data_IF_863165397240
#
_entry.id   IF_863165397240
#
_cell.length_a   1.000
_cell.length_b   1.000
_cell.length_c   1.000
_cell.angle_alpha   90.00
_cell.angle_beta   90.00
_cell.angle_gamma   90.00
#
_symmetry.space_group_name_H-M   'P 1'
#
loop_
_entity.id
_entity.type
_entity.pdbx_description
1 polymer ?
#
# COMPACT_ATOMS: atom_id res chain seq x y z
N UNK A 1 14.43 -0.25 4.10
CA UNK A 1 14.41 -0.20 5.41
C UNK A 1 14.31 1.41 5.47
N UNK A 2 14.53 2.02 4.51
CA UNK A 2 14.29 3.55 4.50
C UNK A 2 12.63 3.91 4.95
N UNK A 3 11.29 3.32 4.16
CA UNK A 3 10.16 3.86 4.55
C UNK A 3 9.95 3.20 5.78
N UNK A 4 10.38 2.46 6.95
CA UNK A 4 10.11 2.32 8.41
C UNK A 4 11.11 3.37 8.96
N UNK A 5 11.74 3.80 8.83
CA UNK A 5 12.49 4.59 9.29
C UNK A 5 12.11 6.39 9.23
N UNK A 6 11.42 6.51 8.18
CA UNK A 6 10.77 7.52 7.80
C UNK A 6 9.27 7.81 8.47
N UNK A 7 8.69 6.64 8.49
CA UNK A 7 6.95 6.08 9.67
C UNK A 7 7.61 6.88 10.75
N UNK A 8 8.60 6.29 11.23
CA UNK A 8 8.69 6.07 12.54
C UNK A 8 9.39 7.61 13.20
N UNK A 9 10.26 8.30 12.01
CA UNK A 9 10.92 9.72 12.53
C UNK A 9 9.43 10.68 12.31
N UNK A 10 8.47 10.15 11.74
CA UNK A 10 7.46 11.31 10.96
C UNK A 10 6.55 10.82 12.62
N UNK A 11 6.75 9.92 13.54
CA UNK A 11 5.65 9.30 14.81
C UNK A 11 4.60 8.79 14.34
N UNK A 12 4.42 8.06 13.39
CA UNK A 12 3.03 7.60 12.88
C UNK A 12 3.16 6.30 13.00
N UNK A 13 4.42 5.25 13.07
CA UNK A 13 4.68 3.93 13.97
C UNK A 13 5.57 4.20 15.23
N UNK A 14 5.24 3.18 16.11
CA UNK A 14 6.15 2.49 17.24
C UNK A 14 6.34 1.13 17.46
N UNK A 15 7.44 1.58 17.70
CA UNK A 15 8.26 -0.16 18.27
C UNK A 15 7.52 -0.88 19.72
N UNK A 16 7.53 -2.07 19.44
CA UNK A 16 6.30 -2.83 20.34
C UNK A 16 7.18 -4.09 20.92
N UNK A 17 7.60 -4.58 22.05
CA UNK A 17 8.10 -5.69 21.87
C UNK A 17 7.18 -7.02 21.50
N UNK A 18 8.03 -7.80 20.59
CA UNK A 18 7.08 -9.12 19.86
C UNK A 18 6.92 -9.92 20.89
N UNK A 19 5.42 -10.01 21.54
CA UNK A 19 4.97 -11.28 22.39
C UNK A 19 5.64 -12.70 22.20
N UNK A 20 6.51 -13.16 20.87
CA UNK A 20 6.16 -14.66 19.63
C UNK A 20 7.87 -14.20 19.41
N UNK A 21 8.49 -13.21 19.15
CA UNK A 21 9.91 -13.13 18.68
C UNK A 21 10.66 -12.59 19.39
N UNK A 22 11.26 -12.23 20.39
CA UNK A 22 12.12 -11.54 21.10
C UNK A 22 13.17 -10.89 20.51
N UNK A 23 13.58 -11.22 19.34
CA UNK A 23 14.66 -10.60 18.56
C UNK A 23 14.06 -10.03 17.30
N UNK A 24 12.96 -9.89 17.35
CA UNK A 24 12.10 -9.05 16.11
C UNK A 24 11.51 -8.02 16.48
N UNK A 25 11.58 -6.95 15.67
CA UNK A 25 10.98 -5.36 15.78
C UNK A 25 9.35 -6.23 15.70
N UNK A 26 8.27 -5.49 16.63
CA UNK A 26 6.89 -5.21 16.30
C UNK A 26 6.56 -4.03 15.76
N UNK A 27 5.98 -3.58 14.76
CA UNK A 27 5.99 -1.99 14.40
C UNK A 27 4.24 -1.76 14.54
N UNK A 28 4.07 -0.96 15.24
CA UNK A 28 1.85 -0.47 15.35
C UNK A 28 2.24 0.70 15.20
N UNK A 29 0.77 1.12 14.59
CA UNK A 29 0.74 2.58 14.00
C UNK A 29 0.44 3.24 15.50
N UNK A 30 0.80 4.33 16.04
CA UNK A 30 0.53 5.37 16.83
C UNK A 30 -0.81 5.52 16.40
N UNK A 31 -1.43 6.79 17.57
CA UNK A 31 -2.80 6.88 17.10
C UNK A 31 -2.77 8.07 16.13
N UNK A 32 -1.66 9.40 16.24
CA UNK A 32 -1.68 9.58 14.86
C UNK A 32 -1.27 9.30 13.79
N UNK A 33 -0.50 8.14 13.77
CA UNK A 33 -0.62 7.38 12.48
C UNK A 33 -2.11 7.06 11.65
N UNK A 34 -2.83 6.14 13.24
CA UNK A 34 -3.86 5.48 12.67
C UNK A 34 -5.19 6.39 12.28
N UNK A 35 -4.75 7.65 12.57
CA UNK A 35 -5.55 9.06 12.21
C UNK A 35 -4.95 9.42 11.01
N UNK A 36 -3.74 9.49 10.07
CA UNK A 36 -3.33 9.77 9.08
C UNK A 36 -3.46 8.64 8.26
N UNK A 37 -3.58 7.25 8.56
CA UNK A 37 -4.15 6.51 7.66
C UNK A 37 -5.21 6.22 7.23
N UNK A 38 -6.58 6.74 8.22
CA UNK A 38 -7.87 6.68 8.31
C UNK A 38 -8.10 8.21 7.20
N UNK A 39 -7.39 9.61 7.14
CA UNK A 39 -7.53 10.47 6.68
C UNK A 39 -6.94 10.17 4.84
N UNK A 40 -5.82 9.38 5.21
CA UNK A 40 -5.62 8.62 3.17
C UNK A 40 -6.67 7.94 2.59
N UNK A 41 -7.34 6.68 3.15
CA UNK A 41 -8.32 5.99 3.11
C UNK A 41 -9.26 7.09 2.64
N UNK A 42 -10.00 7.71 3.29
CA UNK A 42 -10.89 8.75 3.09
C UNK A 42 -10.68 9.52 1.66
N UNK A 43 -9.51 10.23 1.53
CA UNK A 43 -9.03 11.09 0.66
C UNK A 43 -9.01 10.02 -0.86
N UNK A 44 -8.35 8.95 -0.87
CA UNK A 44 -8.56 7.51 -1.62
C UNK A 44 -9.45 7.12 -2.09
N UNK A 45 -10.70 7.32 -1.12
CA UNK A 45 -12.05 6.42 -1.57
C UNK A 45 -12.75 8.12 -2.41
N UNK A 46 -12.56 8.97 -2.02
CA UNK A 46 -13.16 10.49 -2.92
C UNK A 46 -12.53 10.70 -4.21
N UNK A 47 -11.12 10.46 -4.54
CA UNK A 47 -11.09 10.15 -5.57
C UNK A 47 -11.92 9.06 -6.32
N UNK A 48 -11.20 7.68 -5.73
CA UNK A 48 -11.81 6.91 -6.51
C UNK A 48 -13.73 6.97 -6.95
N UNK A 49 -14.30 7.35 -6.12
CA UNK A 49 -15.33 7.94 -6.29
C UNK A 49 -15.41 9.27 -7.52
N UNK A 50 -14.84 9.61 -7.38
CA UNK A 50 -14.67 11.15 -8.57
C UNK A 50 -14.14 10.54 -10.12
N UNK A 51 -13.48 9.19 -10.35
CA UNK A 51 -12.79 8.18 -11.63
C UNK A 51 -14.06 7.42 -11.96
N UNK A 52 -14.75 7.10 -10.56
CA UNK A 52 -16.25 6.12 -10.95
C UNK A 52 -17.60 6.81 -11.53
N UNK A 53 -17.44 7.85 -10.99
CA UNK A 53 -18.40 8.98 -11.87
C UNK A 53 -18.27 9.13 -13.79
N UNK A 54 -17.54 8.67 -13.97
CA UNK A 54 -17.37 8.77 -15.30
C UNK A 54 -16.27 7.58 -15.99
N UNK A 55 -15.99 6.39 -15.61
CA UNK A 55 -15.63 5.15 -15.80
C UNK A 55 -16.65 4.05 -15.31
N UNK A 56 -17.02 2.95 -16.47
CA UNK A 56 -18.00 2.01 -16.35
C UNK A 56 -17.19 1.17 -15.76
N UNK A 57 -17.96 0.40 -14.79
CA UNK A 57 -17.35 -1.04 -13.77
C UNK A 57 -16.76 -1.68 -14.87
N UNK A 58 -17.36 -2.16 -15.35
CA UNK A 58 -16.54 -2.81 -16.92
C UNK A 58 -15.43 -2.84 -17.33
N UNK A 59 -15.18 -1.01 -17.73
CA UNK A 59 -13.93 -0.76 -18.43
C UNK A 59 -12.82 -0.75 -17.18
N UNK A 60 -13.12 -0.68 -15.49
CA UNK A 60 -11.98 -0.62 -14.77
C UNK A 60 -11.69 -2.19 -14.55
N UNK A 61 -12.47 -3.17 -15.19
CA UNK A 61 -12.03 -4.33 -15.33
C UNK A 61 -11.34 -4.65 -16.07
N UNK A 62 -11.50 -3.74 -17.10
CA UNK A 62 -10.61 -4.59 -18.31
C UNK A 62 -9.28 -3.83 -18.60
N UNK A 63 -9.12 -2.99 -17.39
CA UNK A 63 -8.10 -2.13 -17.63
C UNK A 63 -7.43 -2.79 -16.30
N UNK A 64 -7.69 -3.19 -15.36
CA UNK A 64 -7.30 -3.99 -14.20
C UNK A 64 -6.62 -5.23 -14.63
N UNK A 65 -7.53 -6.56 -15.69
CA UNK A 65 -6.97 -7.48 -16.25
C UNK A 65 -5.41 -7.02 -17.55
N UNK A 66 -5.62 -5.77 -18.08
CA UNK A 66 -4.40 -5.54 -18.61
C UNK A 66 -3.34 -5.17 -17.71
N UNK A 67 -3.48 -4.51 -16.41
CA UNK A 67 -2.26 -4.05 -15.78
C UNK A 67 -1.61 -5.59 -15.28
N UNK A 68 -2.70 -6.12 -14.69
CA UNK A 68 -2.27 -7.93 -13.88
C UNK A 68 -1.63 -8.25 -15.35
N UNK A 69 -1.96 -8.76 -16.14
CA UNK A 69 -1.08 -9.43 -17.92
C UNK A 69 -0.13 -8.54 -17.98
N UNK A 70 0.79 -6.81 -17.85
CA UNK A 70 1.33 -6.75 -18.45
C UNK A 70 2.61 -6.69 -17.29
N UNK A 71 2.00 -6.95 -15.96
CA UNK A 71 3.13 -7.10 -15.13
C UNK A 71 3.47 -8.32 -14.77
N UNK A 72 3.01 -9.67 -15.18
CA UNK A 72 3.27 -10.70 -15.31
C UNK A 72 4.14 -11.29 -16.44
N UNK A 73 3.85 -10.33 -18.18
CA UNK A 73 4.98 -10.21 -18.89
C UNK A 73 6.50 -9.28 -18.09
N UNK A 74 6.31 -8.57 -18.13
CA UNK A 74 7.57 -7.60 -17.27
C UNK A 74 8.10 -8.54 -16.58
N UNK A 75 7.59 -9.68 -15.34
CA UNK A 75 8.26 -10.29 -14.63
C UNK A 75 9.04 -11.47 -15.24
N UNK A 76 8.47 -11.83 -16.35
CA UNK A 76 8.73 -12.54 -17.64
C UNK A 76 9.50 -12.83 -17.99
N UNK A 77 9.72 -11.29 -18.68
CA UNK A 77 10.84 -10.71 -19.04
C UNK A 77 12.62 -10.96 -18.23
N UNK A 78 12.32 -9.65 -17.13
CA UNK A 78 13.35 -9.41 -16.20
C UNK A 78 13.69 -11.45 -15.89
N UNK A 79 13.59 -12.03 -15.16
CA UNK A 79 13.57 -13.46 -14.85
C UNK A 79 14.10 -14.07 -16.18
N UNK A 80 14.47 -13.99 -17.33
CA UNK A 80 15.10 -14.25 -18.28
C UNK A 80 16.36 -13.59 -18.83
N UNK A 81 16.55 -12.09 -18.16
CA UNK A 81 17.58 -11.68 -18.19
C UNK A 81 18.73 -12.00 -16.92
N UNK A 82 18.31 -12.90 -16.28
CA UNK A 82 19.06 -13.43 -15.27
C UNK A 82 19.98 -14.99 -15.36
#
# INVERSE_FOLDING_TARGET
KVVMDQLLAAGWVQIKANPFHKKSQLFELSDEGKKAYKNMQHSELKQMKRLDLDISEKRLDEALKTIIDLNIKIDDFLRKED
#
